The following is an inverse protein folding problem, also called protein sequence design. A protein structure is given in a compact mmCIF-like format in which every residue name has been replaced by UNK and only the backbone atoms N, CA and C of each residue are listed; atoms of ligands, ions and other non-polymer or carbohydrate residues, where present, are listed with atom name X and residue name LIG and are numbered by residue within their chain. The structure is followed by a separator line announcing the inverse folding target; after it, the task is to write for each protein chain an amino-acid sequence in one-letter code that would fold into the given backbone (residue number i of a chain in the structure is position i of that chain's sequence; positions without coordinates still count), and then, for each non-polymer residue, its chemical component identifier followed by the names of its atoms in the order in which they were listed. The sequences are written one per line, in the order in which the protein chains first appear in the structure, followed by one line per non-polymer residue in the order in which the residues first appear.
data_IF_799962415788
#
_entry.id   IF_799962415788
#
_cell.length_a   1.000
_cell.length_b   1.000
_cell.length_c   1.000
_cell.angle_alpha   90.00
_cell.angle_beta   90.00
_cell.angle_gamma   90.00
#
_symmetry.space_group_name_H-M   'P 1'
#
loop_
_entity.id
_entity.type
_entity.pdbx_description
1 polymer ?
#
# COMPACT_ATOMS: atom_id res chain seq x y z
N UNK A 1 -41.05 35.84 -9.40
CA UNK A 1 -42.27 34.68 -10.24
C UNK A 1 -41.17 33.86 -10.37
N UNK A 2 -41.88 32.47 -9.56
CA UNK A 2 -41.10 31.44 -9.36
C UNK A 2 -40.95 30.38 -10.88
N UNK A 3 -40.02 29.18 -11.22
CA UNK A 3 -40.23 28.26 -10.74
C UNK A 3 -38.85 27.50 -10.78
N UNK A 4 -38.52 26.51 -10.07
CA UNK A 4 -37.63 25.64 -9.63
C UNK A 4 -37.63 24.55 -10.86
N UNK A 5 -36.36 23.76 -11.29
CA UNK A 5 -36.22 22.76 -11.39
C UNK A 5 -34.96 22.03 -11.37
N UNK A 6 -34.92 20.98 -10.80
CA UNK A 6 -33.69 20.24 -10.89
C UNK A 6 -32.61 20.18 -10.34
N UNK A 7 -32.23 20.20 -8.98
CA UNK A 7 -31.35 19.32 -8.41
C UNK A 7 -31.28 17.99 -8.47
N UNK A 8 -30.20 17.54 -9.25
CA UNK A 8 -29.82 16.16 -9.40
C UNK A 8 -28.62 16.37 -9.01
N UNK A 9 -28.36 15.67 -7.55
CA UNK A 9 -27.39 14.68 -7.09
C UNK A 9 -27.23 13.85 -8.28
N UNK A 10 -25.48 13.72 -8.86
CA UNK A 10 -24.59 12.70 -8.67
C UNK A 10 -22.96 13.03 -9.00
N UNK A 11 -22.65 12.89 -8.07
CA UNK A 11 -20.89 12.77 -7.52
C UNK A 11 -20.50 13.70 -8.04
N UNK A 12 -19.71 14.81 -7.83
CA UNK A 12 -18.01 15.05 -8.12
C UNK A 12 -17.33 15.21 -9.29
N UNK A 13 -17.98 15.75 -10.17
CA UNK A 13 -16.97 16.40 -11.17
C UNK A 13 -15.21 16.22 -10.68
N UNK A 14 -14.78 15.44 -10.21
CA UNK A 14 -13.11 15.87 -9.86
C UNK A 14 -12.25 16.00 -11.35
N UNK A 15 -12.55 17.40 -11.90
CA UNK A 15 -11.51 17.97 -12.41
C UNK A 15 -10.11 17.90 -12.53
N UNK A 16 -10.04 16.78 -13.38
CA UNK A 16 -8.74 16.60 -13.66
C UNK A 16 -7.80 16.86 -15.19
N UNK A 17 -7.59 18.31 -14.30
CA UNK A 17 -6.83 19.08 -15.05
C UNK A 17 -5.43 19.04 -14.78
N UNK A 18 -4.25 17.47 -14.66
CA UNK A 18 -3.44 17.37 -15.17
C UNK A 18 -3.25 16.77 -16.67
N UNK A 19 -2.99 17.42 -17.50
CA UNK A 19 -1.86 17.53 -18.92
C UNK A 19 -0.78 17.89 -18.63
N UNK A 20 -0.34 16.51 -18.61
CA UNK A 20 1.31 16.49 -18.75
C UNK A 20 1.83 15.78 -17.59
N UNK A 21 2.58 14.60 -17.61
CA UNK A 21 3.30 13.49 -16.91
C UNK A 21 2.65 13.41 -15.26
N UNK A 22 1.25 12.74 -15.35
CA UNK A 22 0.84 12.02 -13.91
C UNK A 22 1.37 10.23 -14.48
N UNK A 23 2.61 10.34 -13.71
CA UNK A 23 2.73 8.72 -13.59
C UNK A 23 1.72 8.32 -12.40
N UNK A 24 0.74 7.42 -12.40
CA UNK A 24 0.19 6.74 -11.58
C UNK A 24 0.95 5.75 -10.81
N UNK A 25 0.92 5.87 -9.61
CA UNK A 25 1.75 4.43 -8.72
C UNK A 25 0.66 3.78 -7.74
N UNK A 26 0.95 2.36 -8.60
CA UNK A 26 0.28 1.11 -7.61
C UNK A 26 0.94 0.30 -6.78
N UNK A 27 1.10 -0.02 -5.60
CA UNK A 27 1.66 -0.53 -4.35
C UNK A 27 0.96 -1.35 -4.42
N UNK A 28 1.39 -2.90 -4.05
CA UNK A 28 1.23 -3.98 -3.76
C UNK A 28 2.09 -4.93 -2.91
N UNK A 29 1.73 -5.12 -2.11
CA UNK A 29 2.38 -6.60 -1.22
C UNK A 29 1.88 -7.86 -1.64
N UNK A 30 2.73 -9.03 -1.24
CA UNK A 30 2.89 -10.65 -2.02
C UNK A 30 3.36 -11.01 -0.41
N UNK A 31 2.03 -11.66 -0.23
CA UNK A 31 2.35 -12.62 0.94
C UNK A 31 3.25 -14.08 0.51
N UNK A 32 3.85 -14.92 1.52
CA UNK A 32 4.74 -16.22 1.17
C UNK A 32 3.56 -17.17 0.77
N UNK A 33 2.03 -16.90 0.98
CA UNK A 33 1.26 -17.49 0.58
C UNK A 33 0.97 -17.55 -1.02
N UNK A 34 1.37 -16.50 -1.81
CA UNK A 34 1.19 -16.06 -2.86
C UNK A 34 -0.15 -15.29 -3.07
N UNK A 35 -0.91 -14.81 -2.18
CA UNK A 35 -1.87 -14.05 -2.10
C UNK A 35 -1.19 -12.15 -2.13
N UNK A 36 -1.65 -11.64 -2.77
CA UNK A 36 -1.15 -10.25 -3.19
C UNK A 36 -2.53 -9.12 -2.78
N UNK A 37 -2.00 -8.42 -2.31
CA UNK A 37 -2.78 -6.90 -2.03
C UNK A 37 -2.26 -5.89 -2.55
N UNK A 38 -3.46 -5.15 -2.29
CA UNK A 38 -3.22 -3.77 -3.07
C UNK A 38 -3.03 -2.80 -1.14
N UNK A 39 -2.04 -1.65 -1.40
CA UNK A 39 -1.61 -0.97 -0.59
C UNK A 39 -1.57 0.72 -1.18
N UNK A 40 -1.90 2.00 -0.12
CA UNK A 40 -2.20 3.14 -0.86
C UNK A 40 -0.91 4.15 -0.17
N UNK A 41 0.01 3.24 0.38
CA UNK A 41 1.61 3.49 0.81
C UNK A 41 2.76 3.13 0.06
N UNK A 42 3.90 3.72 0.02
CA UNK A 42 5.47 3.24 -0.49
C UNK A 42 5.29 2.43 0.92
N UNK A 43 6.75 0.84 0.47
CA UNK A 43 7.35 0.62 1.93
C UNK A 43 8.58 0.16 1.59
N UNK A 44 9.69 0.58 2.68
CA UNK A 44 10.63 0.51 2.24
C UNK A 44 11.78 -0.92 2.20
N UNK A 45 12.76 -1.33 1.62
CA UNK A 45 13.20 -2.32 1.70
C UNK A 45 13.83 -2.64 3.27
N UNK A 46 13.53 -3.72 3.54
CA UNK A 46 13.80 -3.90 5.27
C UNK A 46 12.60 -3.31 6.65
N UNK A 47 11.66 -3.24 6.24
CA UNK A 47 10.20 -2.83 6.85
C UNK A 47 9.60 -3.67 7.24
N UNK A 48 8.96 -3.94 8.37
CA UNK A 48 8.12 -4.58 9.32
C UNK A 48 7.03 -4.31 8.89
N UNK A 49 6.21 -4.98 8.70
CA UNK A 49 4.69 -4.47 8.55
C UNK A 49 3.66 -5.38 9.28
N UNK A 50 2.71 -4.98 9.37
CA UNK A 50 1.72 -5.85 10.35
C UNK A 50 1.03 -6.53 9.05
N UNK A 51 -0.14 -7.72 9.01
CA UNK A 51 -0.72 -8.70 8.06
C UNK A 51 -1.68 -7.26 7.12
N UNK A 52 -1.58 -6.13 7.56
CA UNK A 52 -2.68 -5.14 6.66
C UNK A 52 -1.58 -4.36 5.64
N UNK A 53 -0.17 -4.96 5.65
CA UNK A 53 0.72 -3.97 4.83
C UNK A 53 1.09 -2.68 5.74
N UNK A 54 0.38 -2.23 6.97
CA UNK A 54 0.65 -1.56 7.93
C UNK A 54 2.11 -1.54 8.52
N UNK A 55 3.21 -0.33 8.07
CA UNK A 55 4.65 -0.38 8.72
C UNK A 55 4.37 -0.31 10.16
N UNK A 56 4.96 -1.46 11.03
CA UNK A 56 4.83 -1.20 12.37
C UNK A 56 6.41 -0.63 13.59
N UNK A 57 5.94 0.23 13.91
CA UNK A 57 6.77 1.15 14.82
C UNK A 57 8.29 0.09 15.93
N UNK A 58 9.44 0.43 15.56
CA UNK A 58 10.45 -0.30 16.36
C UNK A 58 10.63 0.53 17.55
N UNK A 59 10.71 0.06 18.58
CA UNK A 59 11.13 -1.02 19.18
C UNK A 59 9.54 -1.78 19.25
N UNK A 60 9.62 -2.86 18.50
CA UNK A 60 8.29 -3.89 18.74
C UNK A 60 7.58 -3.63 19.91
N UNK A 61 6.47 -3.77 19.80
CA UNK A 61 5.52 -3.72 21.96
C UNK A 61 5.84 -5.33 21.94
N UNK A 62 5.53 -6.31 20.97
CA UNK A 62 5.80 -7.94 21.20
C UNK A 62 6.04 -8.70 20.18
N UNK A 63 6.42 -9.82 20.78
CA UNK A 63 6.87 -10.63 19.47
C UNK A 63 5.75 -12.03 19.26
N UNK A 64 4.63 -11.85 20.02
CA UNK A 64 3.28 -12.61 19.82
C UNK A 64 2.62 -11.77 18.53
N UNK A 65 2.90 -11.04 17.48
CA UNK A 65 2.39 -10.79 16.69
C UNK A 65 2.54 -11.16 14.95
N UNK A 66 1.78 -11.10 14.18
CA UNK A 66 1.98 -11.86 12.64
C UNK A 66 2.62 -10.13 12.17
N UNK A 67 3.80 -10.25 11.69
CA UNK A 67 4.47 -9.20 10.90
C UNK A 67 5.47 -10.14 9.98
N UNK A 68 5.55 -8.68 9.07
CA UNK A 68 6.05 -9.90 7.83
C UNK A 68 7.23 -8.64 7.47
N UNK A 69 8.45 -8.87 6.88
CA UNK A 69 9.51 -8.18 6.49
C UNK A 69 9.38 -8.19 5.15
N UNK A 70 10.09 -6.59 4.68
CA UNK A 70 10.03 -6.87 2.94
C UNK A 70 11.04 -7.26 2.85
N UNK A 71 11.73 -8.06 1.98
CA UNK A 71 12.79 -8.94 1.47
C UNK A 71 13.09 -8.51 0.21
N UNK A 72 12.11 -8.39 -0.69
CA UNK A 72 12.37 -8.41 -2.37
C UNK A 72 11.08 -7.05 -2.65
N UNK A 73 11.62 -5.85 -3.27
CA UNK A 73 11.05 -4.82 -4.19
C UNK A 73 10.96 -4.74 -5.68
N UNK A 74 9.59 -5.17 -6.41
CA UNK A 74 10.36 -5.04 -7.46
C UNK A 74 9.13 -3.94 -8.10
N UNK A 75 9.79 -3.31 -9.55
CA UNK A 75 8.99 -1.76 -9.74
C UNK A 75 8.95 -2.62 -11.35
N UNK A 76 7.53 -2.25 -11.80
CA UNK A 76 7.60 -2.22 -13.07
C UNK A 76 6.75 -0.64 -13.68
N UNK A 77 7.22 0.00 -14.88
CA UNK A 77 7.17 0.82 -15.45
C UNK A 77 6.42 0.97 -16.67
N UNK A 78 5.07 1.25 -16.82
CA UNK A 78 4.59 1.19 -18.30
C UNK A 78 3.68 2.59 -18.56
N UNK A 79 3.97 3.05 -19.54
CA UNK A 79 3.14 3.58 -20.27
C UNK A 79 2.85 5.42 -19.61
N UNK A 80 3.70 5.80 -18.32
CA UNK A 80 3.01 6.60 -17.14
C UNK A 80 1.98 5.80 -16.24
N UNK A 81 2.30 4.79 -15.66
CA UNK A 81 1.83 3.62 -14.71
C UNK A 81 2.88 2.96 -13.67
N UNK A 82 3.41 3.02 -12.81
CA UNK A 82 4.69 2.43 -12.58
C UNK A 82 3.92 1.64 -10.81
N UNK A 83 4.13 0.27 -11.11
CA UNK A 83 3.65 -0.51 -10.39
C UNK A 83 4.59 -1.22 -9.73
N UNK A 84 4.32 -1.17 -7.87
CA UNK A 84 5.48 -2.20 -7.60
C UNK A 84 5.07 -2.80 -6.58
N UNK A 85 5.71 -3.81 -6.93
CA UNK A 85 5.28 -5.53 -5.95
C UNK A 85 6.67 -5.96 -4.58
N UNK A 86 5.92 -5.67 -2.95
CA UNK A 86 6.62 -5.85 -2.14
C UNK A 86 6.25 -7.08 -1.89
N UNK A 87 7.29 -7.95 -2.13
CA UNK A 87 7.89 -9.49 -1.37
C UNK A 87 7.77 -9.48 0.07
N UNK A 88 7.04 -10.09 0.61
CA UNK A 88 6.90 -10.59 2.53
C UNK A 88 7.42 -11.72 2.51
N UNK A 89 8.17 -12.02 3.45
CA UNK A 89 8.36 -12.75 4.51
C UNK A 89 7.83 -13.13 5.71
N UNK A 90 7.10 -14.01 5.97
CA UNK A 90 6.79 -13.98 7.40
C UNK A 90 7.97 -14.03 8.49
N UNK A 91 7.69 -13.30 9.57
CA UNK A 91 8.75 -13.49 10.64
C UNK A 91 8.30 -14.26 11.59
N UNK A 92 9.19 -15.21 12.14
CA UNK A 92 8.46 -16.07 13.95
C UNK A 92 9.22 -15.22 15.09
N UNK A 93 8.55 -15.86 16.06
CA UNK A 93 8.80 -15.16 17.54
C UNK A 93 10.15 -15.37 17.72
N UNK A 94 10.80 -15.71 17.28
CA UNK A 94 12.54 -15.53 17.42
C UNK A 94 12.84 -14.10 16.40
N UNK A 95 13.10 -14.06 15.36
CA UNK A 95 13.58 -13.04 14.62
C UNK A 95 12.60 -11.75 15.03
N UNK A 96 11.73 -11.91 15.49
CA UNK A 96 10.90 -10.62 16.02
C UNK A 96 11.39 -10.27 17.35
N UNK A 97 12.51 -10.99 18.10
CA UNK A 97 13.33 -10.67 19.51
C UNK A 97 13.98 -9.90 19.02
N UNK A 98 14.73 -9.76 18.04
CA UNK A 98 15.83 -9.01 17.30
C UNK A 98 15.30 -7.47 17.54
N UNK A 99 13.94 -7.36 17.32
CA UNK A 99 13.68 -5.96 16.82
C UNK A 99 12.51 -5.76 18.23
N UNK A 100 12.40 -6.27 19.70
CA UNK A 100 11.93 -5.71 20.14
C UNK A 100 13.03 -4.79 21.66
#
# INVERSE_FOLDING_TARGET
MEIVSGMNLFTERVDYLYSGCMTLFEYHIVYPEGETREITHELAMSDIVDINGNPLSRPLPTNRMIAYHVCRKRIAEEKGLTVTWYFLEQLNAVELLEYT
#
